data_IF_279396183672
#
_entry.id   IF_279396183672
#
_cell.length_a   1.000
_cell.length_b   1.000
_cell.length_c   1.000
_cell.angle_alpha   90.00
_cell.angle_beta   90.00
_cell.angle_gamma   90.00
#
_symmetry.space_group_name_H-M   'P 1'
#
loop_
_entity.id
_entity.type
_entity.pdbx_description
1 polymer ?
#
# COMPACT_ATOMS: atom_id res chain seq x y z
N UNK A 1 -22.62 -31.80 1.98
CA UNK A 1 -22.48 -30.73 1.26
C UNK A 1 -23.17 -29.45 0.99
N UNK A 2 -23.13 -28.97 1.83
CA UNK A 2 -23.39 -27.53 2.22
C UNK A 2 -23.27 -26.31 1.97
N UNK A 3 -21.70 -26.21 1.52
CA UNK A 3 -20.66 -24.68 1.07
C UNK A 3 -21.48 -24.76 -0.20
N UNK A 4 -21.84 -25.29 -0.94
CA UNK A 4 -21.39 -24.89 -2.58
C UNK A 4 -23.16 -24.32 -2.89
N UNK A 5 -23.69 -24.54 -1.55
CA UNK A 5 -25.54 -24.15 -2.10
C UNK A 5 -25.04 -22.67 -1.71
N UNK A 6 -23.95 -21.82 -0.90
CA UNK A 6 -23.52 -20.52 -0.56
C UNK A 6 -22.47 -20.06 -1.27
N UNK A 7 -21.79 -20.41 -2.16
CA UNK A 7 -20.33 -19.95 -2.48
C UNK A 7 -20.36 -20.86 -3.72
N UNK A 8 -20.29 -20.40 -4.86
CA UNK A 8 -20.23 -21.20 -6.31
C UNK A 8 -18.94 -21.96 -6.56
N UNK A 9 -17.90 -21.36 -5.85
CA UNK A 9 -16.05 -22.28 -6.04
C UNK A 9 -15.37 -21.52 -5.09
N UNK A 10 -14.23 -21.39 -5.37
CA UNK A 10 -12.99 -21.39 -4.72
C UNK A 10 -12.80 -20.12 -4.69
N UNK A 11 -13.11 -19.54 -5.88
CA UNK A 11 -12.30 -18.07 -5.83
C UNK A 11 -13.59 -17.17 -5.42
N UNK A 12 -14.84 -17.23 -5.53
CA UNK A 12 -16.13 -16.89 -5.21
C UNK A 12 -15.40 -16.48 -2.75
N UNK A 13 -15.24 -18.01 -2.73
CA UNK A 13 -14.90 -18.36 -1.50
C UNK A 13 -13.75 -17.37 -0.93
N UNK A 14 -12.47 -17.20 -1.50
CA UNK A 14 -11.45 -15.99 -1.68
C UNK A 14 -11.73 -15.00 -1.46
N UNK A 15 -12.89 -14.48 -1.79
CA UNK A 15 -13.02 -13.20 -2.30
C UNK A 15 -14.03 -12.70 -1.19
N UNK A 16 -14.77 -13.52 -0.54
CA UNK A 16 -15.79 -13.31 0.66
C UNK A 16 -14.27 -13.38 1.62
N UNK A 17 -13.28 -14.24 2.08
CA UNK A 17 -12.27 -14.02 3.20
C UNK A 17 -11.59 -12.73 3.00
N UNK A 18 -10.91 -12.15 1.74
CA UNK A 18 -11.02 -11.20 1.58
C UNK A 18 -11.55 -10.03 2.07
N UNK A 19 -13.23 -10.10 2.08
CA UNK A 19 -13.93 -8.98 2.32
C UNK A 19 -14.04 -9.02 3.82
N UNK A 20 -14.28 -10.24 4.67
CA UNK A 20 -14.29 -10.41 5.78
C UNK A 20 -12.82 -10.03 6.24
N UNK A 21 -11.48 -10.29 5.61
CA UNK A 21 -10.60 -10.35 6.42
C UNK A 21 -10.15 -8.78 6.39
N UNK A 22 -10.26 -8.15 5.72
CA UNK A 22 -10.32 -6.31 5.72
C UNK A 22 -10.98 -5.91 6.63
N UNK A 23 -11.89 -6.27 7.60
CA UNK A 23 -12.82 -5.78 8.62
C UNK A 23 -13.30 -4.55 8.19
N UNK A 24 -13.71 -3.83 9.13
CA UNK A 24 -14.38 -2.22 8.98
C UNK A 24 -13.14 -1.37 8.60
N UNK A 25 -13.57 -0.32 8.39
CA UNK A 25 -12.19 0.88 7.94
C UNK A 25 -12.30 1.50 9.42
N UNK A 26 -10.91 2.15 9.67
CA UNK A 26 -10.86 2.90 10.87
C UNK A 26 -11.65 3.81 10.78
N UNK A 27 -12.66 4.35 12.35
CA UNK A 27 -12.98 5.96 12.15
C UNK A 27 -11.96 6.88 12.02
N UNK A 28 -12.25 7.56 11.19
CA UNK A 28 -11.20 8.97 10.77
C UNK A 28 -11.57 9.91 11.26
N UNK A 29 -13.02 10.22 11.84
CA UNK A 29 -14.11 11.28 11.90
C UNK A 29 -13.53 12.29 12.85
N UNK A 30 -12.96 11.59 14.03
CA UNK A 30 -12.01 12.62 15.04
C UNK A 30 -10.61 12.88 14.62
N UNK A 31 -10.18 12.71 13.89
CA UNK A 31 -8.49 12.97 12.79
C UNK A 31 -8.94 14.75 12.42
N UNK A 32 -7.72 15.72 12.62
CA UNK A 32 -7.68 16.67 11.85
C UNK A 32 -7.55 16.76 10.29
N UNK A 33 -8.20 17.14 9.49
CA UNK A 33 -7.54 17.35 8.02
C UNK A 33 -7.54 16.13 7.50
N UNK A 34 -7.88 16.46 6.16
CA UNK A 34 -7.53 15.10 5.28
C UNK A 34 -6.46 14.48 5.06
N UNK A 35 -5.12 15.19 5.40
CA UNK A 35 -3.86 14.63 5.71
C UNK A 35 -3.50 13.44 6.57
N UNK A 36 -4.13 14.02 8.03
CA UNK A 36 -3.96 13.12 8.88
C UNK A 36 -5.19 11.69 8.66
N UNK A 37 -5.56 11.84 8.41
CA UNK A 37 -7.12 10.91 8.21
C UNK A 37 -7.01 10.04 6.91
N UNK A 38 -6.03 10.24 5.98
CA UNK A 38 -5.39 9.66 4.66
C UNK A 38 -4.41 8.86 5.31
N UNK A 39 -3.61 9.21 6.30
CA UNK A 39 -2.43 9.25 6.93
C UNK A 39 -2.82 7.58 7.93
N UNK A 40 -3.69 7.95 8.33
CA UNK A 40 -4.48 6.95 9.31
C UNK A 40 -4.77 5.63 8.61
N UNK A 41 -5.56 5.81 7.33
CA UNK A 41 -6.30 5.03 6.40
C UNK A 41 -5.41 4.26 6.03
N UNK A 42 -3.99 4.80 5.95
CA UNK A 42 -3.12 3.94 5.23
C UNK A 42 -2.16 3.04 6.10
N UNK A 43 -2.18 3.27 7.14
CA UNK A 43 -1.47 2.76 8.17
C UNK A 43 -2.56 1.66 8.78
N UNK A 44 -3.73 1.87 8.96
CA UNK A 44 -4.36 1.22 8.77
C UNK A 44 -4.97 -0.45 7.92
N UNK A 45 -4.51 0.04 6.60
CA UNK A 45 -5.06 -0.67 5.72
C UNK A 45 -3.38 -1.92 5.59
N UNK A 46 -2.20 -0.97 5.58
CA UNK A 46 -1.02 -1.92 5.80
C UNK A 46 -1.07 -2.40 6.95
N UNK A 47 -1.62 -2.30 8.26
CA UNK A 47 -1.54 -3.18 9.24
C UNK A 47 -2.84 -4.58 8.97
N UNK A 48 -3.91 -4.20 8.25
CA UNK A 48 -4.59 -5.42 7.53
C UNK A 48 -3.63 -6.69 6.64
N UNK A 49 -2.68 -5.87 6.27
CA UNK A 49 -2.04 -6.85 4.72
C UNK A 49 -0.97 -7.15 5.78
N UNK A 50 -0.32 -6.58 6.74
CA UNK A 50 0.27 -7.87 7.64
C UNK A 50 -0.41 -8.55 8.47
N UNK A 51 -1.38 -8.65 8.67
CA UNK A 51 -2.18 -9.18 9.50
C UNK A 51 -2.61 -10.30 8.88
N UNK A 52 -2.84 -10.10 7.23
CA UNK A 52 -3.30 -10.99 6.23
C UNK A 52 -2.39 -11.12 4.87
N UNK A 53 -0.88 -11.29 5.06
CA UNK A 53 -0.29 -11.22 4.37
C UNK A 53 -0.87 -12.03 2.87
N UNK A 54 -1.52 -13.19 2.67
CA UNK A 54 -2.25 -13.70 1.55
C UNK A 54 -3.25 -12.71 0.78
N UNK A 55 -3.57 -11.96 1.67
CA UNK A 55 -4.54 -11.25 0.98
C UNK A 55 -4.44 -10.13 -0.14
N UNK A 56 -2.66 -10.21 -0.21
CA UNK A 56 -2.08 -9.49 -1.27
C UNK A 56 -2.10 -10.13 -2.51
N UNK A 57 -1.70 -11.40 -2.44
CA UNK A 57 -2.08 -12.12 -3.75
C UNK A 57 -3.12 -12.69 -3.88
N UNK A 58 -4.58 -12.76 -3.41
CA UNK A 58 -5.85 -12.51 -3.49
C UNK A 58 -6.58 -11.58 -4.34
N UNK A 59 -5.63 -10.35 -3.93
CA UNK A 59 -6.62 -9.18 -4.44
C UNK A 59 -5.28 -8.63 -5.84
N UNK A 60 -4.99 -9.56 -6.62
CA UNK A 60 -3.80 -9.35 -7.74
C UNK A 60 -4.45 -9.44 -8.90
N UNK A 61 -5.89 -9.75 -8.90
CA UNK A 61 -6.58 -9.83 -9.73
C UNK A 61 -7.82 -8.78 -10.14
N UNK A 62 -8.58 -8.49 -11.29
CA UNK A 62 -9.58 -7.68 -11.57
C UNK A 62 -10.77 -8.76 -10.75
N UNK A 63 -11.51 -8.30 -9.57
CA UNK A 63 -12.70 -8.65 -8.77
C UNK A 63 -13.56 -7.76 -8.50
N UNK A 64 -14.78 -7.99 -8.68
CA UNK A 64 -15.70 -6.98 -7.63
C UNK A 64 -15.36 -7.13 -6.15
N UNK A 65 -15.35 -5.75 -5.59
CA UNK A 65 -15.18 -5.66 -4.39
C UNK A 65 -16.18 -5.98 -3.53
N UNK A 66 -16.18 -6.49 -2.91
CA UNK A 66 -17.00 -6.87 -1.47
C UNK A 66 -17.81 -5.62 -0.52
N UNK A 67 -18.92 -5.56 0.36
CA UNK A 67 -19.29 -4.40 0.83
C UNK A 67 -17.86 -3.51 1.81
N UNK A 68 -17.28 -4.48 2.57
CA UNK A 68 -16.40 -4.07 3.42
C UNK A 68 -15.11 -3.52 2.60
N UNK A 69 -15.03 -3.62 1.58
CA UNK A 69 -13.56 -3.15 0.69
C UNK A 69 -13.93 -1.97 0.14
N UNK A 70 -15.61 -2.02 0.00
CA UNK A 70 -15.90 -0.86 -0.72
C UNK A 70 -16.08 0.24 0.07
N UNK A 71 -16.24 -0.02 1.37
CA UNK A 71 -16.86 0.67 2.59
C UNK A 71 -14.85 1.68 2.90
N UNK A 72 -13.96 0.90 3.02
CA UNK A 72 -12.80 1.15 2.85
C UNK A 72 -11.98 2.26 1.67
N UNK A 73 -13.13 2.06 0.64
CA UNK A 73 -13.16 2.88 -0.38
C UNK A 73 -13.60 4.28 -0.24
N UNK A 74 -14.81 4.02 0.19
CA UNK A 74 -15.33 5.16 0.55
C UNK A 74 -15.07 5.97 1.76
N UNK A 75 -14.51 5.42 2.60
CA UNK A 75 -14.06 6.01 4.20
C UNK A 75 -12.59 7.58 3.23
N UNK A 76 -11.65 6.26 2.27
CA UNK A 76 -10.46 7.78 2.35
C UNK A 76 -10.96 8.30 1.07
N UNK A 77 -11.76 8.37 0.22
CA UNK A 77 -12.65 9.33 -1.06
C UNK A 77 -13.25 10.63 0.35
N UNK A 78 -14.21 9.98 1.24
CA UNK A 78 -14.71 11.25 2.05
C UNK A 78 -13.90 11.88 3.21
N UNK A 79 -12.38 11.07 3.61
CA UNK A 79 -11.33 11.41 3.94
C UNK A 79 -10.70 13.01 3.68
N UNK A 80 -10.95 13.05 2.13
CA UNK A 80 -10.85 14.26 1.12
C UNK A 80 -11.42 14.97 0.66
N UNK A 81 -12.94 14.94 1.16
CA UNK A 81 -14.25 15.90 0.88
C UNK A 81 -13.97 17.10 0.74
N UNK A 82 -13.33 17.68 1.57
CA UNK A 82 -13.24 19.39 2.12
C UNK A 82 -12.06 19.48 1.79
N UNK A 83 -11.32 18.98 0.47
CA UNK A 83 -10.05 19.90 0.21
C UNK A 83 -10.34 20.61 -1.00
N UNK A 84 -11.52 20.28 -1.73
CA UNK A 84 -12.34 20.84 -3.07
C UNK A 84 -11.58 20.79 -4.00
N UNK A 85 -10.83 19.22 -4.14
CA UNK A 85 -10.70 18.79 -5.35
C UNK A 85 -11.80 18.05 -6.02
N UNK A 86 -12.01 17.57 -7.41
CA UNK A 86 -13.35 17.19 -8.17
C UNK A 86 -13.52 16.00 -7.63
N UNK A 87 -14.47 14.45 -8.10
CA UNK A 87 -14.57 13.66 -7.43
C UNK A 87 -13.65 12.97 -8.29
N UNK A 88 -13.17 13.16 -9.61
CA UNK A 88 -12.48 12.42 -10.11
C UNK A 88 -11.04 12.20 -9.69
N UNK A 89 -10.38 13.56 -9.26
CA UNK A 89 -9.20 13.71 -8.60
C UNK A 89 -9.16 12.97 -7.27
N UNK A 90 -10.17 13.02 -6.39
CA UNK A 90 -10.09 12.26 -5.19
C UNK A 90 -9.74 10.60 -5.54
N UNK A 91 -10.58 10.48 -6.89
CA UNK A 91 -10.48 8.89 -6.58
C UNK A 91 -8.88 8.68 -7.26
N UNK A 92 -8.06 9.31 -7.92
CA UNK A 92 -6.84 9.49 -8.61
C UNK A 92 -5.93 9.03 -7.08
N UNK A 93 -6.47 10.15 -6.20
CA UNK A 93 -5.40 10.78 -5.27
C UNK A 93 -5.30 9.05 -4.10
N UNK A 94 -6.80 8.60 -4.00
CA UNK A 94 -6.77 7.38 -3.40
C UNK A 94 -6.11 6.46 -4.11
N UNK A 95 -6.06 5.90 -5.35
CA UNK A 95 -5.56 5.08 -5.50
C UNK A 95 -4.17 5.06 -5.92
N UNK A 96 -3.47 6.46 -6.14
CA UNK A 96 -2.41 6.44 -5.79
C UNK A 96 -1.59 6.24 -4.21
N UNK A 97 -2.57 6.58 -2.82
CA UNK A 97 -2.12 6.22 -1.93
C UNK A 97 -2.55 4.64 -1.75
N UNK A 98 -3.64 4.04 -1.95
CA UNK A 98 -3.69 2.35 -1.79
C UNK A 98 -2.28 1.93 -2.86
N UNK A 99 -2.19 1.96 -3.91
CA UNK A 99 -0.98 2.08 -4.53
C UNK A 99 0.39 1.99 -3.93
N UNK A 100 0.80 2.98 -3.20
CA UNK A 100 1.40 2.99 -2.48
C UNK A 100 1.78 2.15 -0.70
N UNK A 101 0.52 2.40 -0.46
CA UNK A 101 0.33 0.65 1.35
C UNK A 101 0.63 -0.78 0.34
N UNK A 102 -0.14 -0.72 -0.38
CA UNK A 102 0.13 -2.43 -0.96
C UNK A 102 1.46 -2.62 -1.82
N UNK A 103 2.04 -2.03 -2.15
CA UNK A 103 3.48 -2.03 -2.90
C UNK A 103 4.62 -2.14 -2.06
N UNK A 104 4.20 -1.16 -0.74
CA UNK A 104 5.17 -0.85 0.53
C UNK A 104 4.84 -2.17 1.19
N UNK A 105 3.61 -2.62 1.33
CA UNK A 105 3.44 -3.79 2.33
C UNK A 105 3.85 -5.52 1.45
N UNK A 106 3.65 -5.33 0.39
CA UNK A 106 4.18 -6.39 -0.57
C UNK A 106 5.98 -6.36 0.04
N UNK A 107 6.34 -5.15 -0.47
CA UNK A 107 7.76 -5.11 -0.05
C UNK A 107 8.31 -5.62 0.88
N UNK A 108 7.48 -5.51 2.05
CA UNK A 108 7.83 -5.52 3.77
C UNK A 108 7.55 -7.01 3.49
N UNK A 109 6.81 -7.50 3.03
CA UNK A 109 6.16 -9.23 3.68
C UNK A 109 7.26 -10.42 2.95
N UNK A 110 7.75 -9.99 1.79
CA UNK A 110 8.12 -10.95 0.92
C UNK A 110 9.43 -10.65 1.51
N UNK A 111 10.13 -9.08 1.99
CA UNK A 111 11.90 -9.36 2.31
C UNK A 111 11.39 -9.33 4.13
N UNK A 112 10.66 -10.06 4.93
CA UNK A 112 10.51 -10.43 5.97
C UNK A 112 10.67 -12.57 5.80
N UNK A 113 9.91 -12.50 4.52
CA UNK A 113 10.17 -14.21 4.34
C UNK A 113 11.02 -14.24 3.56
N UNK A 114 11.99 -13.74 2.74
CA UNK A 114 13.23 -13.44 2.00
C UNK A 114 14.40 -13.87 3.02
N UNK A 115 14.31 -12.47 4.05
CA UNK A 115 15.12 -12.63 5.57
C UNK A 115 15.80 -14.33 6.17
N UNK A 116 14.38 -14.49 6.34
CA UNK A 116 13.83 -15.97 7.11
C UNK A 116 14.41 -17.39 5.90
N UNK A 117 14.80 -16.93 4.56
CA UNK A 117 14.87 -18.12 4.14
C UNK A 117 15.88 -18.31 3.41
N UNK A 118 16.35 -17.17 3.12
CA UNK A 118 17.64 -16.37 2.07
C UNK A 118 18.10 -15.19 1.69
N UNK A 119 17.07 -13.90 2.60
CA UNK A 119 17.64 -12.71 1.87
C UNK A 119 18.98 -12.08 2.15
N UNK A 120 19.24 -12.26 3.11
CA UNK A 120 21.11 -12.03 3.26
C UNK A 120 21.46 -12.43 2.35
N UNK A 121 21.75 -13.28 1.26
CA UNK A 121 22.43 -13.93 0.64
C UNK A 121 21.79 -13.34 -1.13
N UNK A 122 20.73 -12.61 -1.36
CA UNK A 122 20.53 -12.17 -2.56
C UNK A 122 21.11 -10.96 -2.29
N UNK A 123 20.46 -10.15 -1.36
CA UNK A 123 21.66 -8.83 -1.09
C UNK A 123 23.21 -8.98 -1.27
N UNK A 124 23.53 -9.53 -1.04
CA UNK A 124 25.61 -9.31 -1.26
C UNK A 124 25.63 -10.17 -2.25
N UNK A 125 24.42 -11.26 -3.25
CA UNK A 125 24.95 -11.22 -4.53
C UNK A 125 24.79 -9.89 -5.37
N UNK A 126 23.72 -9.11 -5.50
CA UNK A 126 23.24 -8.19 -6.05
C UNK A 126 24.41 -6.68 -5.82
N UNK A 127 25.14 -6.54 -4.44
CA UNK A 127 25.86 -5.59 -4.16
C UNK A 127 26.90 -6.36 -5.28
N UNK A 128 27.42 -7.84 -5.11
CA UNK A 128 28.85 -8.06 -5.41
C UNK A 128 28.31 -8.19 -7.27
N UNK A 129 27.46 -8.33 -7.68
CA UNK A 129 27.49 -8.26 -9.16
C UNK A 129 27.14 -6.47 -9.34
N UNK A 130 27.22 -5.64 -8.62
CA UNK A 130 27.04 -3.89 -9.16
C UNK A 130 28.84 -3.54 -8.76
N UNK A 131 29.57 -4.24 -7.82
CA UNK A 131 30.97 -4.29 -7.49
C UNK A 131 31.69 -4.54 -8.53
N UNK A 132 31.37 -5.54 -9.56
CA UNK A 132 32.13 -6.34 -10.79
C UNK A 132 32.50 -5.53 -11.85
N UNK A 133 31.55 -4.12 -12.12
CA UNK A 133 31.55 -3.36 -12.94
C UNK A 133 30.81 -1.89 -12.40
N UNK A 134 31.63 -1.01 -11.57
CA UNK A 134 31.17 -0.16 -10.53
C UNK A 134 30.86 1.00 -12.07
N UNK A 135 31.25 1.58 -13.08
CA UNK A 135 31.28 2.27 -14.00
C UNK A 135 29.86 1.78 -14.97
N UNK A 136 29.23 1.00 -14.78
CA UNK A 136 28.09 0.51 -15.76
C UNK A 136 26.98 0.91 -14.86
N UNK A 137 27.06 1.07 -13.27
CA UNK A 137 25.95 1.23 -12.07
C UNK A 137 26.50 2.25 -11.65
N UNK A 138 26.82 3.13 -11.80
CA UNK A 138 27.67 4.63 -11.04
C UNK A 138 26.24 4.63 -9.61
N UNK A 139 25.34 4.96 -10.02
CA UNK A 139 24.07 5.36 -9.27
C UNK A 139 23.81 4.15 -8.00
N UNK A 140 23.65 2.76 -8.58
CA UNK A 140 23.17 1.74 -7.56
C UNK A 140 24.89 2.13 -6.91
N UNK A 141 25.73 2.04 -6.76
CA UNK A 141 27.22 2.48 -6.66
C UNK A 141 27.31 3.27 -5.24
N UNK A 142 26.44 4.50 -5.62
CA UNK A 142 26.05 5.44 -4.81
C UNK A 142 25.58 5.27 -4.05
N UNK A 143 24.57 4.62 -4.02
CA UNK A 143 23.61 3.86 -2.99
C UNK A 143 24.01 2.99 -1.95
N UNK A 144 25.21 1.71 -2.72
CA UNK A 144 25.66 1.07 -1.63
C UNK A 144 26.91 1.32 -0.58
N UNK A 145 27.16 2.52 -1.22
CA UNK A 145 28.34 3.23 -0.46
C UNK A 145 27.63 3.77 1.05
N UNK A 146 26.22 4.60 0.40
CA UNK A 146 25.65 4.98 1.32
C UNK A 146 24.88 3.96 2.62
N UNK A 147 24.72 3.09 2.65
CA UNK A 147 24.09 1.73 3.44
C UNK A 147 22.49 2.19 2.80
N UNK A 148 21.72 0.84 2.66
CA UNK A 148 20.59 1.04 2.21
C UNK A 148 19.99 0.43 3.40
N UNK A 149 19.40 2.13 3.87
CA UNK A 149 18.64 2.38 5.03
C UNK A 149 17.25 2.09 4.58
N UNK A 150 17.24 0.57 5.17
CA UNK A 150 15.75 0.15 4.92
C UNK A 150 15.20 -0.53 6.63
N UNK A 151 15.14 -0.05 7.56
CA UNK A 151 14.08 -0.45 8.23
C UNK A 151 12.70 -0.89 7.81
N UNK A 152 12.21 -1.90 8.63
CA UNK A 152 10.94 -2.66 8.28
C UNK A 152 9.81 -1.28 8.72
N UNK A 153 9.09 -1.12 7.61
CA UNK A 153 8.43 0.03 8.17
C UNK A 153 8.55 1.55 7.41
N UNK A 154 10.27 1.89 6.96
CA UNK A 154 10.74 3.18 6.94
C UNK A 154 9.86 3.26 5.18
N UNK A 155 9.92 2.18 4.65
CA UNK A 155 9.66 2.65 3.28
C UNK A 155 8.07 2.77 2.81
N UNK A 156 6.98 2.60 3.88
CA UNK A 156 5.75 3.00 4.14
C UNK A 156 5.50 4.76 4.02
N UNK A 157 6.32 4.91 5.50
CA UNK A 157 5.92 6.39 6.07
C UNK A 157 6.85 7.51 5.11
N UNK A 158 7.61 6.80 4.60
CA UNK A 158 8.73 7.86 3.70
C UNK A 158 7.52 8.03 2.03
N UNK A 159 7.17 6.94 1.70
CA UNK A 159 6.23 7.03 0.63
C UNK A 159 4.99 7.56 0.81
N UNK A 160 4.77 7.44 1.92
CA UNK A 160 3.36 8.10 2.41
C UNK A 160 3.30 9.47 2.46
N UNK A 161 4.77 9.60 2.92
CA UNK A 161 4.59 11.19 3.49
C UNK A 161 4.94 12.25 1.94
N UNK A 162 6.29 11.25 0.70
CA UNK A 162 5.88 12.37 -0.83
C UNK A 162 4.46 12.06 -1.35
N UNK A 163 3.84 11.09 -1.26
CA UNK A 163 2.34 11.03 -1.85
C UNK A 163 1.75 11.97 -0.98
N UNK A 164 1.62 11.98 -0.22
CA UNK A 164 0.52 13.20 0.64
C UNK A 164 0.97 14.64 0.38
N UNK A 165 2.28 15.09 -0.14
CA UNK A 165 2.73 16.29 -0.26
C UNK A 165 2.13 16.53 -1.37
N UNK A 166 2.66 15.22 -2.62
CA UNK A 166 1.87 15.83 -3.96
C UNK A 166 0.87 15.46 -4.00
N UNK A 167 -0.09 15.24 -3.03
CA UNK A 167 -1.50 15.76 -2.99
C UNK A 167 -2.08 17.24 -2.32
N UNK A 168 -1.02 17.18 -1.50
CA UNK A 168 -1.15 18.83 -0.70
C UNK A 168 -1.22 19.81 -2.06
N UNK A 169 0.13 19.55 -2.74
CA UNK A 169 0.50 20.75 -4.11
C UNK A 169 -0.68 20.54 -5.17
N UNK A 170 -1.10 19.30 -5.22
CA UNK A 170 -2.67 18.76 -5.90
C UNK A 170 -3.48 20.32 -5.11
N UNK A 171 -4.12 19.92 -3.92
CA UNK A 171 -5.27 20.93 -3.65
C UNK A 171 -4.51 22.62 -3.42
N UNK A 172 -3.38 22.37 -3.45
CA UNK A 172 -2.96 24.29 -3.64
C UNK A 172 -3.37 24.88 -4.76
N UNK A 173 -2.47 23.88 -6.07
CA UNK A 173 -3.08 24.37 -7.14
C UNK A 173 -4.65 24.51 -7.35
N UNK A 174 -5.33 23.71 -7.31
CA UNK A 174 -6.93 23.70 -7.10
C UNK A 174 -7.01 25.14 -6.37
N UNK A 175 -7.09 25.38 -4.97
CA UNK A 175 -7.64 26.59 -4.65
C UNK A 175 -7.22 27.46 -5.42
N UNK A 176 -6.46 27.93 -6.39
CA UNK A 176 -5.38 29.23 -6.64
C UNK A 176 -6.26 29.00 -8.29
N UNK A 177 -7.15 27.92 -8.72
CA UNK A 177 -8.10 28.74 -9.88
C UNK A 177 -9.46 28.43 -9.64
#
# INVERSE_FOLDING_TARGET
MALYRHVPGKDELVDLMVDTGIGPPPDLAALPGWRERLAAWARALWAVFHRHPWSLAATNRLRVMGPLELAWADAALAALADTGLPPAERHRAFLVVLGHVRSAAQFSVRSNRARSLSGPQWAAATATLIARDPARFPALQAVLSTGTGTGDGDGLEFGLGVVLDGIAALVARRAQA
#
